data_IF_626926156480
#
_entry.id   IF_626926156480
#
_cell.length_a   1.000
_cell.length_b   1.000
_cell.length_c   1.000
_cell.angle_alpha   90.00
_cell.angle_beta   90.00
_cell.angle_gamma   90.00
#
_symmetry.space_group_name_H-M   'P 1'
#
loop_
_entity.id
_entity.type
_entity.pdbx_description
1 polymer ?
#
# COMPACT_ATOMS: atom_id res chain seq x y z
N UNK A 1 17.90 -13.71 -13.34
CA UNK A 1 16.37 -13.87 -14.04
C UNK A 1 15.37 -12.89 -13.16
N UNK A 2 14.57 -12.66 -13.99
CA UNK A 2 13.14 -11.64 -13.38
C UNK A 2 12.16 -12.20 -12.95
N UNK A 3 11.14 -11.41 -12.23
CA UNK A 3 10.05 -12.35 -12.02
C UNK A 3 9.52 -11.74 -10.12
N UNK A 4 8.03 -12.71 -9.91
CA UNK A 4 7.69 -12.32 -8.81
C UNK A 4 7.99 -13.49 -7.47
N UNK A 5 8.16 -13.23 -6.40
CA UNK A 5 7.86 -14.38 -5.64
C UNK A 5 8.99 -15.40 -6.29
N UNK A 6 9.97 -14.95 -7.06
CA UNK A 6 11.23 -16.36 -7.39
C UNK A 6 11.78 -17.65 -6.52
N UNK A 7 11.47 -17.63 -5.50
CA UNK A 7 12.09 -18.05 -4.19
C UNK A 7 10.96 -19.24 -4.32
N UNK A 8 10.00 -19.17 -5.28
CA UNK A 8 9.18 -20.55 -4.54
C UNK A 8 9.87 -21.37 -6.54
N UNK A 9 9.47 -20.52 -7.51
CA UNK A 9 9.88 -21.00 -8.74
C UNK A 9 11.37 -21.31 -9.04
N UNK A 10 12.57 -21.38 -8.31
CA UNK A 10 13.59 -21.50 -8.12
C UNK A 10 14.08 -22.74 -7.61
N UNK A 11 13.41 -22.80 -6.36
CA UNK A 11 12.76 -24.29 -5.17
C UNK A 11 12.00 -25.43 -6.01
N UNK A 12 11.37 -25.16 -7.28
CA UNK A 12 10.67 -25.90 -7.54
C UNK A 12 11.31 -26.38 -8.81
N UNK A 13 12.37 -25.53 -9.79
CA UNK A 13 13.17 -25.90 -10.54
C UNK A 13 14.59 -26.48 -10.29
N UNK A 14 14.58 -26.35 -8.71
CA UNK A 14 15.89 -26.71 -7.97
C UNK A 14 17.22 -26.24 -8.47
N UNK A 15 17.30 -24.94 -8.94
CA UNK A 15 18.62 -23.83 -9.15
C UNK A 15 18.61 -22.82 -8.12
N UNK A 16 19.47 -22.95 -8.48
CA UNK A 16 20.28 -21.94 -7.63
C UNK A 16 21.16 -20.50 -8.67
N UNK A 17 20.65 -19.66 -8.32
CA UNK A 17 21.13 -18.54 -9.58
C UNK A 17 21.50 -17.02 -8.73
N UNK A 18 22.47 -17.42 -8.71
CA UNK A 18 22.61 -15.43 -7.93
C UNK A 18 22.06 -14.90 -8.31
N UNK A 19 21.46 -14.12 -9.44
CA UNK A 19 21.42 -12.52 -9.96
C UNK A 19 20.16 -12.81 -10.43
N UNK A 20 19.09 -12.31 -9.17
CA UNK A 20 17.41 -11.98 -9.59
C UNK A 20 17.21 -10.54 -8.91
N UNK A 21 16.53 -10.47 -9.78
CA UNK A 21 15.72 -9.42 -9.70
C UNK A 21 13.77 -10.32 -9.27
N UNK A 22 13.78 -9.93 -7.82
CA UNK A 22 12.49 -10.64 -7.66
C UNK A 22 11.33 -9.20 -6.95
N UNK A 23 10.56 -9.05 -7.80
CA UNK A 23 9.73 -7.24 -7.85
C UNK A 23 8.89 -7.42 -6.55
N UNK A 24 8.50 -8.95 -5.86
CA UNK A 24 7.85 -8.74 -4.80
C UNK A 24 9.06 -8.20 -3.28
N UNK A 25 9.93 -8.10 -3.96
CA UNK A 25 11.28 -7.58 -3.01
C UNK A 25 11.64 -5.88 -3.16
N UNK A 26 11.97 -5.66 -4.69
CA UNK A 26 12.21 -4.92 -5.02
C UNK A 26 10.62 -3.48 -4.69
N UNK A 27 9.36 -4.20 -4.83
CA UNK A 27 8.35 -2.96 -4.48
C UNK A 27 7.95 -2.80 -2.75
N UNK A 28 7.64 -2.05 -2.31
CA UNK A 28 6.80 -2.09 -0.59
C UNK A 28 5.84 -1.43 -0.46
N UNK A 29 4.90 -1.93 0.45
CA UNK A 29 3.89 -0.53 0.39
C UNK A 29 4.31 0.48 1.23
N UNK A 30 4.02 1.74 0.61
CA UNK A 30 4.14 3.49 1.32
C UNK A 30 3.65 3.07 3.15
N UNK A 31 5.13 2.90 3.81
CA UNK A 31 4.77 2.91 5.22
C UNK A 31 4.71 4.19 5.94
N UNK A 32 3.72 5.35 5.63
CA UNK A 32 4.02 6.66 6.13
C UNK A 32 3.00 6.78 7.32
N UNK A 33 2.05 5.78 7.41
CA UNK A 33 1.39 5.67 8.66
C UNK A 33 1.33 5.20 9.64
N UNK A 34 3.02 4.73 9.75
CA UNK A 34 3.66 4.12 11.21
C UNK A 34 2.78 2.42 11.43
N UNK A 35 2.26 1.50 10.62
CA UNK A 35 1.86 0.35 10.30
C UNK A 35 3.09 -0.58 10.73
N UNK A 36 3.04 -1.57 11.56
CA UNK A 36 4.03 -3.01 11.53
C UNK A 36 4.19 -3.21 9.83
N UNK A 37 5.24 -4.28 9.85
CA UNK A 37 6.03 -5.07 8.80
C UNK A 37 4.44 -5.19 7.83
N UNK A 38 4.70 -4.70 7.03
CA UNK A 38 3.65 -4.77 5.56
C UNK A 38 4.12 -5.70 5.06
N UNK A 39 2.82 -6.51 5.04
CA UNK A 39 3.29 -7.87 3.47
C UNK A 39 3.24 -7.09 2.37
N UNK A 40 4.48 -8.10 1.57
CA UNK A 40 4.47 -7.99 -0.13
C UNK A 40 3.65 -7.83 -0.79
N UNK A 41 3.74 -6.23 -1.96
CA UNK A 41 2.73 -6.25 -2.51
C UNK A 41 2.40 -7.26 -3.31
N UNK A 42 1.13 -7.20 -3.78
CA UNK A 42 0.90 -8.86 -4.92
C UNK A 42 0.59 -8.45 -6.29
N UNK A 43 1.94 -9.18 -7.19
CA UNK A 43 1.73 -8.33 -8.49
C UNK A 43 0.28 -8.01 -9.03
N UNK A 44 -0.44 -8.07 -8.71
CA UNK A 44 -1.62 -7.62 -9.49
C UNK A 44 -1.69 -6.06 -9.02
N UNK A 45 -1.95 -5.80 -7.22
CA UNK A 45 -1.94 -4.75 -7.39
C UNK A 45 -0.27 -3.84 -7.73
N UNK A 46 0.83 -4.74 -7.91
CA UNK A 46 1.93 -3.71 -8.69
C UNK A 46 1.32 -3.20 -10.06
N UNK A 47 0.93 -4.16 -10.64
CA UNK A 47 0.37 -3.70 -12.32
C UNK A 47 -0.66 -2.73 -12.00
N UNK A 48 -1.50 -2.93 -11.17
CA UNK A 48 -2.38 -1.62 -11.32
C UNK A 48 -2.22 -0.28 -10.52
N UNK A 49 -1.66 -0.32 -9.96
CA UNK A 49 -0.58 0.68 -9.16
C UNK A 49 0.71 1.38 -9.90
N UNK A 50 1.45 0.42 -10.43
CA UNK A 50 2.68 1.11 -11.31
C UNK A 50 2.39 1.04 -13.22
N UNK A 51 1.63 0.14 -13.47
CA UNK A 51 1.24 -0.10 -15.12
C UNK A 51 -0.41 0.18 -15.44
N UNK A 52 -0.93 0.96 -14.34
CA UNK A 52 -2.38 1.19 -14.79
C UNK A 52 -3.15 0.26 -15.37
N UNK A 53 -2.92 -1.19 -15.11
CA UNK A 53 -3.73 -2.33 -16.02
C UNK A 53 -3.70 -2.78 -14.84
N UNK A 54 -4.94 -3.54 -15.24
CA UNK A 54 -5.92 -4.96 -14.16
C UNK A 54 -5.06 -6.03 -14.88
N UNK A 55 -4.68 -7.00 -14.17
CA UNK A 55 -4.27 -8.47 -14.70
C UNK A 55 -5.52 -9.18 -14.76
N UNK A 56 -5.45 -9.58 -16.08
CA UNK A 56 -6.44 -10.97 -16.51
C UNK A 56 -5.96 -12.08 -15.66
N UNK A 57 -7.00 -13.24 -15.19
CA UNK A 57 -7.20 -14.04 -14.60
C UNK A 57 -7.76 -15.10 -16.21
N UNK A 58 -6.16 -15.49 -17.00
CA UNK A 58 -6.59 -16.35 -17.86
C UNK A 58 -5.83 -17.37 -18.09
N UNK A 59 -6.09 -18.48 -18.67
CA UNK A 59 -4.84 -19.58 -19.18
C UNK A 59 -3.91 -19.16 -19.35
N UNK A 60 -2.71 -19.65 -19.12
CA UNK A 60 -1.24 -19.16 -19.55
C UNK A 60 -1.23 -18.05 -18.51
N UNK A 61 -1.42 -18.05 -17.49
CA UNK A 61 -0.58 -17.08 -16.48
C UNK A 61 0.30 -16.52 -15.80
N UNK A 62 1.33 -17.86 -16.49
CA UNK A 62 2.20 -17.46 -15.63
C UNK A 62 3.47 -16.96 -16.91
N UNK A 63 2.61 -16.56 -18.18
CA UNK A 63 3.69 -15.99 -19.47
C UNK A 63 3.43 -14.53 -19.27
N UNK A 64 1.99 -14.19 -18.57
CA UNK A 64 1.65 -13.04 -18.19
C UNK A 64 2.16 -12.34 -17.07
N UNK A 65 2.40 -13.51 -16.34
CA UNK A 65 2.90 -13.10 -14.73
C UNK A 65 4.56 -12.35 -15.22
N UNK A 66 5.16 -13.15 -16.11
CA UNK A 66 6.34 -13.30 -16.33
C UNK A 66 6.72 -11.78 -17.52
N UNK A 67 5.68 -11.59 -18.44
CA UNK A 67 5.55 -9.98 -18.82
C UNK A 67 6.20 -9.04 -17.97
N UNK A 68 4.34 -8.99 -16.98
CA UNK A 68 4.43 -8.01 -15.77
C UNK A 68 5.25 -7.66 -14.87
N UNK A 69 6.17 -9.00 -14.65
CA UNK A 69 7.25 -8.86 -13.83
C UNK A 69 8.50 -8.12 -14.58
N UNK A 70 8.68 -8.14 -15.50
CA UNK A 70 10.04 -7.44 -16.70
C UNK A 70 9.49 -6.18 -17.00
N UNK A 71 8.04 -5.17 -17.10
CA UNK A 71 7.30 -4.62 -17.33
C UNK A 71 7.61 -3.69 -16.21
N UNK A 72 7.62 -4.37 -14.73
CA UNK A 72 7.84 -3.71 -13.92
C UNK A 72 9.47 -2.99 -13.48
N UNK A 73 9.69 -4.23 -14.09
CA UNK A 73 11.44 -3.54 -14.05
C UNK A 73 12.02 -2.55 -14.77
N UNK A 74 11.42 -2.69 -16.06
CA UNK A 74 11.49 -1.78 -16.84
C UNK A 74 10.91 -0.48 -16.86
N UNK A 75 10.22 -0.22 -15.98
CA UNK A 75 9.56 1.00 -15.29
C UNK A 75 10.16 1.80 -13.87
N UNK A 76 11.37 0.56 -13.42
CA UNK A 76 12.27 1.37 -12.54
C UNK A 76 13.04 1.76 -13.49
N UNK A 77 13.79 1.16 -14.51
CA UNK A 77 15.37 1.49 -15.03
C UNK A 77 15.30 2.51 -15.84
N UNK A 78 13.60 2.46 -17.04
CA UNK A 78 13.82 3.19 -18.19
C UNK A 78 12.96 4.67 -17.45
N UNK A 79 11.76 4.61 -16.72
CA UNK A 79 11.27 5.43 -16.37
C UNK A 79 11.59 6.48 -15.09
N UNK A 80 12.40 5.11 -14.50
CA UNK A 80 12.95 6.21 -12.89
C UNK A 80 11.47 6.44 -11.68
N UNK A 81 10.53 5.62 -12.00
CA UNK A 81 9.33 5.23 -10.90
C UNK A 81 10.31 4.51 -9.75
N UNK A 82 9.16 5.20 -8.92
CA UNK A 82 9.75 4.83 -7.48
C UNK A 82 9.25 3.52 -7.13
N UNK A 83 9.85 2.69 -6.12
CA UNK A 83 9.58 1.19 -5.06
C UNK A 83 8.55 1.34 -4.33
N UNK A 84 8.08 2.37 -4.25
CA UNK A 84 6.92 2.57 -2.74
C UNK A 84 5.65 2.77 -3.82
N UNK A 85 4.64 1.83 -3.04
CA UNK A 85 3.23 1.70 -3.48
C UNK A 85 2.27 2.08 -3.01
N UNK A 86 0.90 2.68 -3.21
CA UNK A 86 0.13 2.69 -2.20
C UNK A 86 -0.53 1.62 -1.33
N UNK A 87 -0.55 1.94 -0.01
CA UNK A 87 -1.16 0.84 0.82
C UNK A 87 -3.02 -0.03 -0.18
N UNK A 88 -3.49 -0.59 -1.04
CA UNK A 88 -4.18 -1.41 -1.23
C UNK A 88 -5.99 -0.98 -0.19
N UNK A 89 -6.73 -0.19 -0.73
CA UNK A 89 -8.25 0.15 -0.04
C UNK A 89 -8.58 -0.78 0.95
N UNK A 90 -7.93 -2.13 0.79
CA UNK A 90 -9.02 -3.34 1.44
C UNK A 90 -8.27 -3.57 2.67
N UNK A 91 -6.99 -3.33 2.82
CA UNK A 91 -6.28 -3.26 3.59
C UNK A 91 -6.11 -1.60 5.02
N UNK A 92 -6.22 -0.42 3.99
CA UNK A 92 -7.01 0.44 4.55
C UNK A 92 -8.27 0.26 6.07
N UNK A 93 -9.40 -0.76 5.06
CA UNK A 93 -10.20 -0.81 5.82
C UNK A 93 -9.97 -1.74 7.14
N UNK A 94 -9.48 -2.08 7.07
CA UNK A 94 -8.95 -3.24 8.81
C UNK A 94 -8.42 -2.44 9.79
N UNK A 95 -7.76 -1.15 9.41
CA UNK A 95 -7.26 -0.69 10.92
C UNK A 95 -7.91 0.54 11.01
N UNK A 96 -9.40 0.78 10.40
CA UNK A 96 -10.18 1.95 10.87
C UNK A 96 -11.15 1.33 11.96
N UNK A 97 -11.47 -0.31 12.42
CA UNK A 97 -11.88 -1.23 12.92
C UNK A 97 -11.34 -1.51 14.06
N UNK A 98 -9.89 -0.79 14.56
CA UNK A 98 -8.85 -1.14 15.66
C UNK A 98 -8.97 0.56 16.24
N UNK A 99 -9.12 1.46 15.49
CA UNK A 99 -9.21 2.37 16.30
C UNK A 99 -10.69 2.71 17.31
N UNK A 100 -10.23 2.09 18.63
CA UNK A 100 -11.22 2.39 20.20
C UNK A 100 -11.85 4.49 19.53
N UNK A 101 -12.97 4.27 20.03
CA UNK A 101 -13.05 5.38 19.88
C UNK A 101 -13.21 6.51 21.10
N UNK A 102 -12.08 7.42 21.04
CA UNK A 102 -11.63 8.75 21.84
C UNK A 102 -13.39 8.74 22.27
N UNK A 103 -13.84 9.04 23.71
CA UNK A 103 -14.61 9.27 24.59
C UNK A 103 -14.75 10.91 24.11
N UNK A 104 -15.86 11.50 23.06
CA UNK A 104 -16.21 12.90 23.47
C UNK A 104 -17.01 13.51 24.27
N UNK A 105 -16.13 13.72 25.65
CA UNK A 105 -16.70 14.47 26.39
C UNK A 105 -16.92 15.44 25.92
N UNK A 106 -18.27 15.77 25.85
CA UNK A 106 -18.81 16.85 25.84
C UNK A 106 -19.62 17.54 27.15
N UNK A 107 -19.09 18.75 27.71
CA UNK A 107 -19.38 19.72 28.35
C UNK A 107 -19.54 20.67 27.71
N UNK A 108 -21.09 21.18 26.84
CA UNK A 108 -21.44 22.46 27.43
C UNK A 108 -21.93 22.74 28.55
N UNK A 109 -21.78 24.17 29.09
CA UNK A 109 -22.62 25.25 29.28
C UNK A 109 -22.17 26.66 28.88
N UNK A 110 -22.90 27.40 28.18
CA UNK A 110 -23.25 28.77 27.88
C UNK A 110 -22.75 30.09 29.39
N UNK A 111 -22.10 30.84 29.17
CA UNK A 111 -22.18 31.98 30.39
C UNK A 111 -22.57 33.28 29.02
N UNK A 112 -23.93 33.22 29.48
CA UNK A 112 -24.16 34.99 28.85
C UNK A 112 -24.58 35.72 30.16
N UNK A 113 -23.61 36.81 30.48
CA UNK A 113 -24.25 37.23 31.53
C UNK A 113 -24.16 38.63 31.18
N UNK A 114 -25.42 39.34 31.10
CA UNK A 114 -26.09 41.17 30.40
C UNK A 114 -24.95 42.35 30.97
N UNK A 115 -24.82 43.24 29.89
CA UNK A 115 -25.01 44.59 30.41
C UNK A 115 -25.57 45.06 30.44
N UNK A 116 -26.25 45.72 31.83
CA UNK A 116 -27.50 46.51 32.45
C UNK A 116 -26.81 47.01 33.69
N UNK A 117 -27.62 48.44 32.86
CA UNK A 117 -26.33 49.49 33.64
C UNK A 117 -26.34 49.56 34.80
N UNK A 118 -25.69 50.64 35.72
CA UNK A 118 -26.21 51.39 36.92
C UNK A 118 -25.44 52.61 36.79
N UNK A 119 -26.37 53.74 36.50
CA UNK A 119 -26.23 55.19 37.53
C UNK A 119 -27.49 55.24 38.97
N UNK A 120 -26.65 56.19 39.98
CA UNK A 120 -25.66 57.29 39.81
C UNK A 120 -25.55 57.31 41.09
N UNK A 121 -24.52 58.21 41.27
CA UNK A 121 -24.38 59.69 41.99
C UNK A 121 -23.41 60.46 41.69
#
# INVERSE_FOLDING_TARGET
MVGHLLNKDLKALKMDHARVIDTSLVFKHDNSGGIGKLPRPSLSHLCKSVLGYEMLKSPGRCVHEALASMKLVLAIVELRIDTSVPLPDEMLKTDESRLLPMEKNVVSKHSKRNLRGRQPL
#
